data_IF_116963059177
#
_entry.id   IF_116963059177
#
_cell.length_a   1.000
_cell.length_b   1.000
_cell.length_c   1.000
_cell.angle_alpha   90.00
_cell.angle_beta   90.00
_cell.angle_gamma   90.00
#
_symmetry.space_group_name_H-M   'P 1'
#
loop_
_entity.id
_entity.type
_entity.pdbx_description
1 polymer ?
#
# COMPACT_ATOMS: atom_id res chain seq x y z
N UNK A 1 15.70 -0.38 -13.96
CA UNK A 1 16.27 -0.16 -14.93
C UNK A 1 17.81 0.17 -15.37
N UNK A 2 18.21 0.97 -14.56
CA UNK A 2 19.87 1.31 -13.94
C UNK A 2 20.99 -0.12 -13.19
N UNK A 3 20.11 -0.96 -12.58
CA UNK A 3 20.74 -2.10 -12.27
C UNK A 3 20.80 -2.73 -12.74
N UNK A 4 19.99 -3.24 -14.28
CA UNK A 4 19.90 -4.10 -14.81
C UNK A 4 20.64 -3.90 -16.45
N UNK A 5 20.52 -2.64 -16.74
CA UNK A 5 21.38 -1.96 -17.73
C UNK A 5 22.18 -0.41 -17.83
N UNK A 6 23.34 -0.65 -17.55
CA UNK A 6 24.24 0.43 -17.14
C UNK A 6 24.00 2.17 -17.70
N UNK A 7 23.63 1.82 -18.98
CA UNK A 7 23.14 2.85 -20.16
C UNK A 7 22.14 3.80 -19.27
N UNK A 8 21.00 3.40 -18.64
CA UNK A 8 19.93 3.63 -18.01
C UNK A 8 20.14 4.44 -16.57
N UNK A 9 21.61 3.77 -15.97
CA UNK A 9 22.07 5.09 -14.87
C UNK A 9 22.60 6.49 -15.79
N UNK A 10 22.78 7.32 -16.82
CA UNK A 10 22.75 8.39 -16.96
C UNK A 10 21.94 9.06 -17.84
N UNK A 11 20.76 9.39 -16.45
CA UNK A 11 20.04 10.45 -16.25
C UNK A 11 20.44 11.83 -17.65
N UNK A 12 21.53 12.06 -17.93
CA UNK A 12 21.86 12.75 -18.91
C UNK A 12 21.24 12.29 -20.42
N UNK A 13 21.13 11.44 -20.95
CA UNK A 13 20.85 10.61 -21.79
C UNK A 13 19.33 10.90 -22.21
N UNK A 14 19.12 11.67 -23.17
CA UNK A 14 17.83 12.12 -23.72
C UNK A 14 16.70 10.68 -24.29
N UNK A 15 17.68 9.96 -24.55
CA UNK A 15 16.99 8.29 -24.93
C UNK A 15 16.63 7.73 -24.02
N UNK A 16 17.54 7.61 -22.63
CA UNK A 16 17.16 6.33 -22.23
C UNK A 16 16.51 6.89 -21.35
N UNK A 17 16.41 8.35 -20.77
CA UNK A 17 15.30 9.09 -20.12
C UNK A 17 13.23 8.81 -20.59
N UNK A 18 13.52 9.09 -22.47
CA UNK A 18 12.56 8.87 -23.08
C UNK A 18 12.10 7.35 -22.83
N UNK A 19 13.22 6.55 -23.11
CA UNK A 19 12.64 5.17 -23.28
C UNK A 19 12.21 4.54 -21.91
N UNK A 20 13.13 5.18 -20.78
CA UNK A 20 12.70 5.06 -19.18
C UNK A 20 11.01 5.58 -19.40
N UNK A 21 10.40 6.55 -19.82
CA UNK A 21 9.23 7.67 -19.34
C UNK A 21 8.18 6.91 -20.13
N UNK A 22 8.70 6.44 -21.54
CA UNK A 22 7.84 5.64 -22.47
C UNK A 22 7.34 4.18 -21.99
N UNK A 23 8.10 3.46 -21.54
CA UNK A 23 7.47 2.34 -21.11
C UNK A 23 7.19 2.35 -19.68
N UNK A 24 7.31 3.71 -18.88
CA UNK A 24 6.75 3.97 -17.91
C UNK A 24 4.77 3.77 -17.52
N UNK A 25 5.39 5.53 -18.70
CA UNK A 25 3.48 5.59 -19.22
C UNK A 25 2.90 4.81 -20.19
N UNK A 26 3.23 3.81 -20.90
CA UNK A 26 2.77 2.41 -21.47
C UNK A 26 2.03 1.54 -20.50
N UNK A 27 3.24 1.15 -19.48
CA UNK A 27 2.69 0.31 -18.53
C UNK A 27 1.66 0.96 -17.59
N UNK A 28 1.64 1.99 -17.19
CA UNK A 28 0.83 3.25 -16.91
C UNK A 28 -0.50 2.78 -17.41
N UNK A 29 -0.55 3.16 -18.50
CA UNK A 29 -1.53 3.07 -19.87
C UNK A 29 -2.47 1.96 -20.29
N UNK A 30 -1.73 0.57 -20.06
CA UNK A 30 -1.90 -0.59 -20.06
C UNK A 30 -2.80 -0.91 -18.61
N UNK A 31 -2.17 -0.14 -17.54
CA UNK A 31 -2.98 -1.24 -16.38
C UNK A 31 -4.29 -0.09 -16.31
N UNK A 32 -4.51 1.01 -17.05
CA UNK A 32 -5.78 1.64 -17.19
C UNK A 32 -6.84 1.07 -18.32
N UNK A 33 -6.06 1.02 -18.91
CA UNK A 33 -6.90 0.25 -20.42
C UNK A 33 -7.45 -1.01 -19.88
N UNK A 34 -6.74 -1.97 -18.42
CA UNK A 34 -7.34 -3.22 -18.62
C UNK A 34 -8.13 -2.94 -17.48
N UNK A 35 -8.10 -1.45 -16.45
CA UNK A 35 -9.05 -1.14 -15.87
C UNK A 35 -10.42 -0.92 -15.84
N UNK A 36 -10.39 -0.08 -17.26
CA UNK A 36 -11.39 0.01 -18.03
C UNK A 36 -12.37 -1.18 -18.98
N UNK A 37 -11.55 -1.89 -19.45
CA UNK A 37 -11.92 -2.51 -20.74
C UNK A 37 -12.54 -3.71 -19.70
N UNK A 38 -12.06 -4.21 -18.70
CA UNK A 38 -12.71 -5.04 -17.48
C UNK A 38 -13.93 -4.79 -16.82
N UNK A 39 -15.21 -5.34 -17.37
CA UNK A 39 -16.41 -4.57 -16.69
C UNK A 39 -16.75 -5.08 -15.58
N UNK A 40 -16.25 -5.77 -14.90
CA UNK A 40 -16.50 -6.94 -13.69
C UNK A 40 -15.43 -6.81 -12.36
N UNK A 41 -14.45 -6.50 -12.79
CA UNK A 41 -12.94 -6.61 -11.41
C UNK A 41 -11.66 -5.26 -12.23
N UNK A 42 -11.64 -4.65 -13.10
CA UNK A 42 -10.50 -3.84 -13.08
C UNK A 42 -10.28 -2.79 -11.90
N UNK A 43 -11.03 -1.52 -12.52
CA UNK A 43 -10.82 -0.14 -11.80
C UNK A 43 -11.54 -0.44 -10.37
N UNK A 44 -12.68 -1.41 -10.32
CA UNK A 44 -13.19 -0.77 -9.05
C UNK A 44 -13.28 -1.60 -8.32
N UNK A 45 -12.37 -2.71 -8.10
CA UNK A 45 -11.47 -3.82 -7.22
C UNK A 45 -10.24 -3.24 -6.75
N UNK A 46 -9.66 -3.39 -7.52
CA UNK A 46 -8.32 -2.18 -7.70
C UNK A 46 -8.79 -0.96 -6.67
N UNK A 47 -9.30 -0.22 -7.18
CA UNK A 47 -9.37 1.55 -5.99
C UNK A 47 -9.83 1.29 -5.00
N UNK A 48 -9.93 0.71 -4.38
CA UNK A 48 -10.74 0.33 -2.55
C UNK A 48 -9.06 -0.10 -1.78
N UNK A 49 -8.15 -1.35 -2.56
CA UNK A 49 -7.24 -1.90 -2.44
C UNK A 49 -5.93 -0.53 -2.15
N UNK A 50 -5.77 0.27 -3.29
CA UNK A 50 -5.34 1.38 -3.42
C UNK A 50 -5.23 2.41 -2.10
N UNK A 51 -6.66 2.37 -1.63
CA UNK A 51 -7.03 3.39 -0.64
C UNK A 51 -6.24 2.76 0.30
N UNK A 52 -6.53 1.33 0.83
CA UNK A 52 -6.31 1.16 2.28
C UNK A 52 -4.32 0.85 2.25
N UNK A 53 -3.66 0.16 1.19
CA UNK A 53 -2.73 0.16 0.90
C UNK A 53 -1.92 1.36 0.96
N UNK A 54 -1.97 2.60 0.50
CA UNK A 54 -1.45 4.11 0.63
C UNK A 54 -1.59 4.29 1.77
N UNK A 55 -3.17 4.39 2.25
CA UNK A 55 -2.91 4.82 3.65
C UNK A 55 -1.87 3.86 4.66
N UNK A 56 -2.02 2.56 5.13
CA UNK A 56 -1.15 1.49 5.11
C UNK A 56 0.60 2.20 5.03
N UNK A 57 0.97 2.60 4.00
CA UNK A 57 2.07 3.02 3.74
C UNK A 57 2.76 4.74 4.53
N UNK A 58 1.31 5.57 3.91
CA UNK A 58 1.69 6.71 5.16
C UNK A 58 1.25 6.33 6.70
N UNK A 59 1.32 5.09 7.46
CA UNK A 59 1.35 5.49 8.88
C UNK A 59 2.83 4.86 8.68
N UNK A 60 3.70 4.13 7.95
CA UNK A 60 4.91 3.70 8.20
C UNK A 60 5.96 4.75 7.86
N UNK A 61 5.31 5.33 6.78
CA UNK A 61 6.43 6.60 6.71
C UNK A 61 6.33 7.62 7.66
N UNK A 62 5.01 7.91 8.73
CA UNK A 62 4.88 8.29 9.95
C UNK A 62 5.61 7.85 11.12
N UNK A 63 5.45 6.58 10.79
CA UNK A 63 5.99 5.70 12.47
C UNK A 63 7.84 5.88 12.12
N UNK A 64 8.63 5.99 11.00
CA UNK A 64 9.63 6.10 10.64
C UNK A 64 10.14 7.35 10.68
N UNK A 65 9.30 8.50 10.92
CA UNK A 65 9.39 10.00 10.74
C UNK A 65 9.55 10.38 12.34
N UNK A 66 8.73 9.17 13.06
CA UNK A 66 8.90 9.81 14.54
C UNK A 66 9.97 9.42 15.00
N UNK A 67 10.32 7.61 14.38
CA UNK A 67 11.78 7.39 15.32
C UNK A 67 12.57 7.92 14.79
N UNK A 68 12.81 8.49 13.53
CA UNK A 68 13.89 9.55 13.14
C UNK A 68 14.04 10.39 14.17
N UNK A 69 12.99 11.18 14.27
CA UNK A 69 13.69 12.74 15.19
C UNK A 69 13.61 12.08 17.03
N UNK A 70 13.01 10.77 17.14
CA UNK A 70 13.72 10.17 18.52
C UNK A 70 15.14 10.13 18.28
N UNK A 71 15.97 9.64 16.87
CA UNK A 71 16.96 9.24 17.07
C UNK A 71 17.63 10.49 16.48
N UNK A 72 17.44 11.57 16.31
CA UNK A 72 17.91 13.08 16.44
C UNK A 72 17.92 14.00 17.42
N UNK A 73 17.32 13.11 18.53
CA UNK A 73 17.29 13.95 20.11
C UNK A 73 16.04 15.33 19.78
N UNK A 74 15.47 15.35 18.44
CA UNK A 74 14.18 16.59 18.72
C UNK A 74 12.46 15.57 19.09
N UNK A 75 12.61 14.97 20.49
CA UNK A 75 11.42 14.32 20.55
C UNK A 75 10.54 15.06 20.97
N UNK A 76 10.94 16.64 21.11
CA UNK A 76 10.02 18.00 21.76
C UNK A 76 9.40 18.14 20.54
N UNK A 77 9.35 17.39 19.49
CA UNK A 77 8.57 17.80 18.19
C UNK A 77 8.16 16.31 17.75
N UNK A 78 8.43 15.41 18.26
CA UNK A 78 7.63 14.04 18.11
C UNK A 78 6.30 14.16 18.15
N UNK A 79 5.31 15.18 18.40
CA UNK A 79 4.33 14.89 18.56
C UNK A 79 2.98 15.58 17.03
N UNK A 80 4.47 16.21 16.20
CA UNK A 80 3.63 16.98 15.32
C UNK A 80 3.95 15.63 14.28
N UNK A 81 4.60 14.19 14.49
CA UNK A 81 4.42 12.70 13.84
C UNK A 81 3.38 11.67 14.06
N UNK A 82 3.47 11.75 15.82
CA UNK A 82 3.00 10.94 16.92
C UNK A 82 1.35 11.30 16.61
N UNK A 83 0.70 12.31 16.49
CA UNK A 83 -0.75 12.90 16.80
C UNK A 83 -1.27 12.35 15.29
N UNK A 84 -0.55 12.31 14.20
CA UNK A 84 -1.33 12.10 12.74
C UNK A 84 -0.80 10.29 12.64
N UNK A 85 -0.12 9.97 13.13
CA UNK A 85 -0.26 8.45 12.94
C UNK A 85 -0.80 7.62 13.89
N UNK A 86 -1.19 7.97 14.83
CA UNK A 86 -2.33 7.31 16.32
C UNK A 86 -3.51 7.66 15.12
N UNK A 87 -4.00 9.06 14.84
CA UNK A 87 -5.31 8.89 14.23
C UNK A 87 -5.37 7.99 12.84
N UNK A 88 -4.65 8.43 11.94
CA UNK A 88 -4.12 7.41 11.22
C UNK A 88 -4.26 5.31 10.94
N UNK A 89 -3.39 5.29 12.04
CA UNK A 89 -3.26 3.80 11.91
C UNK A 89 -5.03 3.13 12.91
N UNK A 90 -5.57 4.09 13.63
CA UNK A 90 -6.83 3.87 14.40
C UNK A 90 -7.92 3.84 12.81
N UNK A 91 -8.11 4.61 12.22
CA UNK A 91 -8.81 4.83 11.41
C UNK A 91 -8.88 3.68 10.58
N UNK A 92 -7.51 3.24 9.91
CA UNK A 92 -6.67 2.51 8.20
C UNK A 92 -7.03 1.31 9.28
N UNK A 93 -6.44 0.83 10.70
CA UNK A 93 -6.61 -0.85 11.07
C UNK A 93 -7.96 -0.97 11.56
N UNK A 94 -9.10 0.02 12.18
CA UNK A 94 -10.39 -0.11 12.18
C UNK A 94 -11.22 -0.53 11.02
N UNK A 95 -10.97 0.47 10.03
CA UNK A 95 -11.44 0.16 8.26
C UNK A 95 -11.01 -1.32 7.69
N UNK A 96 -9.20 -1.40 7.53
CA UNK A 96 -9.27 -2.51 7.26
C UNK A 96 -9.72 -3.78 8.02
N UNK A 97 -9.64 -4.07 8.98
CA UNK A 97 -10.44 -5.28 9.53
C UNK A 97 -11.74 -5.44 9.84
N UNK A 98 -12.57 -4.25 9.23
CA UNK A 98 -14.40 -4.23 9.06
C UNK A 98 -14.25 -5.26 7.32
N UNK A 99 -13.33 -4.49 6.29
CA UNK A 99 -12.98 -4.58 5.13
C UNK A 99 -13.00 -6.19 5.08
N UNK A 100 -12.01 -6.41 6.11
CA UNK A 100 -11.41 -8.51 6.05
C UNK A 100 -13.01 -9.28 6.28
N UNK A 101 -13.57 -8.91 7.79
CA UNK A 101 -14.52 -9.70 8.97
C UNK A 101 -15.54 -9.33 8.97
N UNK A 102 -15.94 -7.94 8.25
CA UNK A 102 -17.68 -7.54 8.44
C UNK A 102 -18.50 -8.55 8.04
N UNK A 103 -19.65 -8.62 8.27
CA UNK A 103 -20.56 -9.57 8.00
C UNK A 103 -21.18 -8.97 6.50
N UNK A 104 -21.35 -7.39 6.59
CA UNK A 104 -21.96 -7.09 5.69
C UNK A 104 -21.45 -6.98 4.39
N UNK A 105 -21.86 -7.91 3.70
CA UNK A 105 -21.27 -8.19 2.19
C UNK A 105 -21.18 -6.71 1.50
N UNK A 106 -21.83 -5.40 1.73
CA UNK A 106 -21.30 -4.01 1.17
C UNK A 106 -19.66 -3.48 1.53
N UNK A 107 -19.50 -4.68 2.89
CA UNK A 107 -17.92 -3.97 3.31
C UNK A 107 -17.10 -4.94 3.20
N UNK A 108 -17.58 -5.88 3.60
CA UNK A 108 -16.33 -7.53 3.70
C UNK A 108 -16.12 -7.91 2.71
N UNK A 109 -14.69 -8.24 2.26
CA UNK A 109 -14.64 -9.17 1.49
C UNK A 109 -14.67 -10.78 1.15
N UNK A 110 -14.72 -11.39 2.77
CA UNK A 110 -15.24 -12.51 2.81
C UNK A 110 -16.61 -12.93 2.80
N UNK A 111 -17.48 -11.70 3.74
CA UNK A 111 -18.84 -11.93 3.29
C UNK A 111 -19.40 -12.19 1.90
N UNK A 112 -18.57 -11.16 1.24
CA UNK A 112 -18.78 -11.04 -0.60
C UNK A 112 -18.71 -12.16 -1.52
N UNK A 113 -16.97 -12.72 -0.78
CA UNK A 113 -17.10 -14.18 -1.32
C UNK A 113 -17.71 -15.05 -0.99
N UNK A 114 -18.04 -14.93 0.31
CA UNK A 114 -19.62 -16.42 0.67
C UNK A 114 -20.64 -16.66 0.03
N UNK A 115 -21.37 -14.94 0.02
CA UNK A 115 -22.24 -15.01 -1.08
C UNK A 115 -22.14 -15.07 -2.42
N UNK A 116 -20.97 -14.80 -3.18
CA UNK A 116 -21.25 -15.10 -4.66
C UNK A 116 -21.01 -16.86 -4.89
N UNK A 117 -19.94 -17.72 -3.75
CA UNK A 117 -19.80 -18.67 -3.67
C UNK A 117 -21.20 -19.69 -3.24
N UNK A 118 -22.55 -18.94 -2.49
CA UNK A 118 -23.60 -19.74 -2.49
C UNK A 118 -23.98 -19.97 -3.63
N UNK A 119 -24.25 -18.51 -4.17
CA UNK A 119 -24.99 -18.46 -5.49
C UNK A 119 -24.52 -18.99 -6.91
N UNK A 120 -23.11 -19.72 -6.47
CA UNK A 120 -22.13 -20.24 -7.69
C UNK A 120 -23.03 -21.98 -7.42
N UNK A 121 -22.58 -22.13 -6.03
CA UNK A 121 -23.28 -23.68 -5.54
C UNK A 121 -24.83 -23.64 -6.00
N UNK A 122 -25.76 -22.74 -5.91
CA UNK A 122 -27.10 -22.61 -6.46
C UNK A 122 -27.00 -22.93 -8.05
N UNK A 123 -26.31 -22.59 -8.98
CA UNK A 123 -26.11 -21.98 -10.15
C UNK A 123 -26.95 -21.06 -10.79
N UNK A 124 -26.85 -20.08 -9.54
CA UNK A 124 -27.63 -18.27 -9.92
C UNK A 124 -26.34 -17.55 -9.67
N UNK A 125 -26.67 -17.13 -11.44
CA UNK A 125 -25.93 -16.11 -11.46
C UNK A 125 -26.60 -14.15 -11.15
N UNK A 126 -25.65 -13.60 -10.25
CA UNK A 126 -25.83 -12.37 -9.33
C UNK A 126 -25.36 -11.54 -10.39
N UNK A 127 -26.12 -10.16 -10.30
CA UNK A 127 -25.32 -9.26 -10.91
C UNK A 127 -24.10 -8.75 -9.67
N UNK A 128 -22.94 -8.01 -10.28
CA UNK A 128 -22.85 -7.67 -11.63
C UNK A 128 -22.27 -8.48 -12.81
N UNK A 129 -21.89 -9.52 -12.01
CA UNK A 129 -21.73 -10.94 -13.13
C UNK A 129 -22.71 -10.97 -13.73
N UNK A 130 -21.83 -11.29 -15.35
CA UNK A 130 -22.63 -12.17 -16.34
C UNK A 130 -22.73 -13.30 -16.76
N UNK A 131 -21.89 -14.14 -15.88
CA UNK A 131 -21.76 -15.58 -16.36
C UNK A 131 -21.06 -16.00 -15.04
N UNK A 132 -21.44 -17.74 -15.24
CA UNK A 132 -20.53 -18.41 -14.02
C UNK A 132 -19.18 -18.15 -13.44
N UNK A 133 -18.20 -17.94 -15.06
CA UNK A 133 -17.16 -17.66 -14.87
C UNK A 133 -16.73 -16.01 -14.25
N UNK A 134 -17.47 -15.47 -14.23
CA UNK A 134 -16.65 -14.36 -13.48
C UNK A 134 -17.58 -14.30 -12.61
N UNK A 135 -18.52 -14.89 -11.85
CA UNK A 135 -18.62 -15.15 -10.25
C UNK A 135 -17.37 -15.54 -9.84
N UNK A 136 -16.62 -16.45 -10.05
CA UNK A 136 -15.70 -17.22 -9.60
C UNK A 136 -14.43 -16.51 -9.58
N UNK A 137 -14.37 -15.49 -10.68
CA UNK A 137 -13.02 -14.28 -10.60
C UNK A 137 -13.75 -13.48 -9.58
N UNK A 138 -14.75 -13.03 -9.50
CA UNK A 138 -14.93 -11.98 -7.82
C UNK A 138 -14.09 -13.16 -6.96
N UNK A 139 -15.26 -13.93 -6.32
CA UNK A 139 -15.27 -15.39 -5.19
C UNK A 139 -13.03 -15.18 -5.03
N UNK A 140 -12.68 -15.30 -6.30
CA UNK A 140 -11.20 -15.09 -6.44
C UNK A 140 -10.21 -13.94 -5.98
N UNK A 141 -10.69 -13.03 -6.45
CA UNK A 141 -10.21 -11.43 -5.99
C UNK A 141 -10.78 -10.91 -4.58
N UNK A 142 -12.41 -11.18 -4.11
CA UNK A 142 -12.49 -11.25 -2.64
C UNK A 142 -11.40 -12.15 -1.76
N UNK A 143 -11.07 -13.26 -1.70
CA UNK A 143 -9.92 -14.16 -1.09
C UNK A 143 -8.64 -13.31 -1.60
N UNK A 144 -8.28 -12.81 -2.54
CA UNK A 144 -7.07 -12.03 -2.90
C UNK A 144 -6.99 -10.82 -2.12
N UNK A 145 -7.54 -9.86 -2.04
CA UNK A 145 -7.64 -8.74 -1.61
C UNK A 145 -8.25 -8.66 -0.06
N UNK A 146 -8.58 -9.93 0.94
CA UNK A 146 -8.55 -10.29 2.06
C UNK A 146 -6.91 -10.54 2.79
N UNK A 147 -6.90 -11.25 1.50
CA UNK A 147 -5.45 -11.88 2.18
C UNK A 147 -4.19 -11.03 2.16
N UNK A 148 -4.08 -10.03 0.97
CA UNK A 148 -3.42 -9.04 0.77
C UNK A 148 -4.01 -8.17 1.67
N UNK A 149 -4.76 -7.11 2.65
CA UNK A 149 -5.75 -6.56 2.82
C UNK A 149 -4.91 -7.25 4.33
N UNK A 150 -4.98 -8.35 5.06
CA UNK A 150 -4.56 -8.83 6.03
C UNK A 150 -3.18 -8.88 6.36
N UNK A 151 -2.24 -9.27 4.97
CA UNK A 151 -1.00 -9.05 5.01
C UNK A 151 -0.19 -7.73 5.52
N UNK A 152 -0.87 -6.83 4.66
CA UNK A 152 -0.66 -5.37 5.07
C UNK A 152 -0.47 -5.04 6.39
N UNK A 153 -1.91 -5.16 6.95
CA UNK A 153 -2.16 -4.88 8.37
C UNK A 153 -1.27 -5.57 9.18
N UNK A 154 -0.47 -6.90 9.23
CA UNK A 154 0.12 -7.33 9.66
C UNK A 154 1.52 -6.45 10.11
N UNK A 155 1.87 -6.28 8.74
CA UNK A 155 3.15 -5.63 7.71
C UNK A 155 3.14 -4.09 8.88
N UNK A 156 1.96 -3.44 8.71
CA UNK A 156 2.11 -2.25 9.62
C UNK A 156 2.57 -2.12 10.97
N UNK A 157 1.54 -3.37 11.63
CA UNK A 157 1.44 -3.58 13.46
C UNK A 157 2.82 -4.09 13.30
N UNK A 158 3.52 -4.58 13.09
CA UNK A 158 5.06 -5.21 13.08
C UNK A 158 6.03 -3.71 12.86
N UNK A 159 5.61 -2.83 11.97
CA UNK A 159 6.82 -1.77 11.75
C UNK A 159 6.93 -0.83 13.63
N UNK A 160 5.04 -0.74 12.90
CA UNK A 160 4.88 -0.26 14.34
C UNK A 160 5.65 -0.62 16.16
N UNK A 161 5.73 -1.70 16.11
CA UNK A 161 6.03 -2.42 17.58
C UNK A 161 7.59 -2.24 17.08
N UNK A 162 8.32 -2.45 16.03
CA UNK A 162 9.46 -2.01 15.59
C UNK A 162 10.15 -0.63 15.84
N UNK A 163 9.10 -0.01 15.32
CA UNK A 163 9.47 1.76 15.53
C UNK A 163 9.15 2.29 16.94
N UNK A 164 7.80 1.66 17.99
CA UNK A 164 8.10 1.81 19.12
C UNK A 164 9.81 1.41 19.96
N UNK A 165 9.78 0.09 19.61
CA UNK A 165 11.18 -0.22 20.79
C UNK A 165 12.64 0.49 19.96
N UNK A 166 12.36 1.08 18.86
CA UNK A 166 13.68 1.69 18.19
C UNK A 166 13.40 2.88 18.62
N UNK A 167 12.59 3.66 18.73
CA UNK A 167 12.01 5.13 19.35
C UNK A 167 12.26 5.23 20.88
N UNK A 168 12.18 4.13 21.72
CA UNK A 168 12.87 3.88 23.16
C UNK A 168 14.06 3.57 23.34
N UNK A 169 14.33 3.16 22.39
CA UNK A 169 16.07 2.72 22.29
C UNK A 169 16.73 4.15 22.17
N UNK A 170 16.63 4.47 21.09
CA UNK A 170 17.10 5.83 20.49
C UNK A 170 17.09 7.04 21.62
N UNK A 171 15.79 6.66 22.49
CA UNK A 171 15.22 7.60 23.66
C UNK A 171 16.75 7.71 24.94
N UNK A 172 17.38 6.33 25.09
CA UNK A 172 17.49 5.99 26.16
C UNK A 172 19.30 6.05 25.91
N UNK A 173 19.86 6.60 24.80
CA UNK A 173 21.15 6.94 24.33
C UNK A 173 21.24 8.47 24.84
N UNK A 174 22.27 9.00 25.19
CA UNK A 174 22.30 10.40 25.63
C UNK A 174 23.10 11.48 24.44
N UNK A 175 23.45 10.59 23.11
CA UNK A 175 23.94 11.36 21.74
C UNK A 175 22.47 11.20 20.67
N UNK A 176 22.55 12.11 19.83
CA UNK A 176 22.12 12.10 18.22
C UNK A 176 22.66 10.08 17.98
N UNK A 177 21.50 9.53 17.29
CA UNK A 177 22.57 8.25 16.79
C UNK A 177 22.06 8.25 14.95
N UNK A 178 21.54 9.31 14.46
CA UNK A 178 21.40 9.32 13.10
C UNK A 178 22.90 9.30 12.44
N UNK A 179 22.76 8.49 11.10
CA UNK A 179 23.95 8.65 10.11
C UNK A 179 23.19 9.35 9.25
N UNK A 180 23.96 10.43 8.77
CA UNK A 180 23.65 11.11 7.21
C UNK A 180 24.58 10.64 6.65
N UNK A 181 24.14 10.40 4.89
CA UNK A 181 24.88 10.67 3.84
C UNK A 181 25.55 11.70 3.66
N UNK A 182 26.48 12.07 3.22
CA UNK A 182 27.74 13.44 3.55
C UNK A 182 27.06 13.86 2.21
N UNK A 183 27.32 15.53 2.51
CA UNK A 183 26.85 16.31 1.26
C UNK A 183 27.30 15.84 -0.03
N UNK A 184 26.84 15.58 -0.96
CA UNK A 184 27.62 15.58 -2.21
C UNK A 184 26.62 16.90 -3.03
N UNK A 185 27.04 17.81 -3.76
CA UNK A 185 26.52 18.69 -3.97
C UNK A 185 25.89 18.36 -5.64
N UNK A 186 24.69 18.98 -6.23
CA UNK A 186 24.43 18.49 -7.06
C UNK A 186 25.42 19.01 -8.25
N UNK A 187 25.85 18.25 -9.39
CA UNK A 187 26.29 18.54 -10.39
C UNK A 187 25.11 18.98 -10.65
N UNK A 188 25.36 20.96 -11.28
CA UNK A 188 24.15 21.26 -12.08
C UNK A 188 25.02 21.60 -13.41
N UNK A 189 23.85 21.27 -14.34
CA UNK A 189 24.13 20.95 -15.94
C UNK A 189 23.17 22.40 -16.51
#
# INVERSE_FOLDING_TARGET
>A
MGAFVPSFKRTDSLVANLTATGLCVAAWGYFLYQGVADPLGGINTLWPLFGIANQMLAGIALILGTVVLFKMKRAKYAWVTLAPTVFLLLCTLTAGWQKVFSENVKVGFLAHANKFQTAINEGIVLAPAKSMEQMERIVFNDYLDAGLAMFFMVVVVSVLVFGIRAAMAARAHAMPSTKETPFAPSAAA
#
